data_IF_949718580873
#
_entry.id   IF_949718580873
#
_cell.length_a   1.000
_cell.length_b   1.000
_cell.length_c   1.000
_cell.angle_alpha   90.00
_cell.angle_beta   90.00
_cell.angle_gamma   90.00
#
_symmetry.space_group_name_H-M   'P 1'
#
loop_
_entity.id
_entity.type
_entity.pdbx_description
1 polymer ?
#
# COMPACT_ATOMS: atom_id res chain seq x y z
N UNK A 1 46.35 19.02 -5.02
CA UNK A 1 45.16 18.67 -5.84
C UNK A 1 44.96 17.26 -5.94
N UNK A 2 46.44 16.74 -6.40
CA UNK A 2 46.19 15.01 -7.05
C UNK A 2 46.13 14.02 -5.89
N UNK A 3 46.23 14.73 -4.44
CA UNK A 3 45.83 13.60 -2.78
C UNK A 3 44.22 13.59 -2.69
N UNK A 4 43.42 15.03 -3.54
CA UNK A 4 42.29 15.08 -3.18
C UNK A 4 41.52 13.68 -3.81
N UNK A 5 41.99 14.24 -5.47
CA UNK A 5 41.48 13.21 -6.60
C UNK A 5 41.54 11.82 -6.22
N UNK A 6 42.72 11.58 -5.70
CA UNK A 6 43.12 9.97 -5.35
C UNK A 6 41.90 9.55 -4.34
N UNK A 7 41.63 10.35 -3.54
CA UNK A 7 41.07 9.87 -2.10
C UNK A 7 39.66 10.30 -2.97
N UNK A 8 39.32 10.95 -3.30
CA UNK A 8 37.83 10.45 -4.19
C UNK A 8 37.64 9.38 -4.84
N UNK A 9 38.62 9.34 -5.57
CA UNK A 9 38.57 7.90 -6.43
C UNK A 9 38.69 6.94 -5.81
N UNK A 10 39.32 6.68 -4.77
CA UNK A 10 39.26 5.53 -3.90
C UNK A 10 38.21 5.34 -2.75
N UNK A 11 37.27 6.42 -2.40
CA UNK A 11 35.95 6.62 -1.81
C UNK A 11 35.24 6.37 -2.96
N UNK A 12 35.22 6.82 -4.35
CA UNK A 12 34.38 6.31 -5.21
C UNK A 12 34.28 4.57 -5.73
N UNK A 13 36.18 4.13 -5.53
CA UNK A 13 35.89 2.68 -5.86
C UNK A 13 35.49 2.30 -5.25
N UNK A 14 35.33 2.01 -3.79
CA UNK A 14 35.03 1.62 -2.31
C UNK A 14 33.47 1.70 -2.28
N UNK A 15 32.99 2.58 -3.17
CA UNK A 15 31.21 2.25 -3.06
C UNK A 15 31.08 1.81 -4.31
N UNK A 16 31.91 1.57 -5.08
CA UNK A 16 31.68 0.76 -6.29
C UNK A 16 31.94 -0.77 -6.15
N UNK A 17 33.16 -0.81 -5.12
CA UNK A 17 33.99 -2.27 -5.03
C UNK A 17 32.51 -3.49 -4.09
N UNK A 18 31.62 -2.78 -3.86
CA UNK A 18 30.18 -3.11 -3.10
C UNK A 18 29.35 -3.20 -4.06
N UNK A 19 29.18 -4.17 -4.94
CA UNK A 19 27.89 -4.26 -5.71
C UNK A 19 26.98 -4.40 -5.54
N UNK A 20 26.31 -4.42 -4.07
CA UNK A 20 25.38 -4.53 -2.83
C UNK A 20 24.98 -3.40 -2.53
N UNK A 21 26.06 -1.77 -2.42
CA UNK A 21 25.22 -1.01 -2.37
C UNK A 21 25.36 0.30 -3.63
N UNK A 22 26.05 -0.12 -4.12
CA UNK A 22 26.06 0.55 -5.49
C UNK A 22 24.43 0.28 -6.33
N UNK A 23 24.15 -1.31 -6.19
CA UNK A 23 22.63 -1.42 -6.39
C UNK A 23 21.98 -1.39 -5.80
N UNK A 24 22.14 -1.13 -4.31
CA UNK A 24 20.87 -0.56 -3.47
C UNK A 24 20.66 0.76 -3.35
N UNK A 25 21.97 1.66 -3.22
CA UNK A 25 21.34 3.42 -3.92
C UNK A 25 21.07 3.48 -5.29
N UNK A 26 21.42 2.35 -6.17
CA UNK A 26 21.16 2.53 -7.43
C UNK A 26 19.24 1.92 -7.63
N UNK A 27 18.53 1.35 -7.22
CA UNK A 27 17.48 0.95 -6.79
C UNK A 27 16.82 2.07 -5.86
N UNK A 28 17.10 2.75 -4.55
CA UNK A 28 16.71 3.91 -4.31
C UNK A 28 16.03 4.82 -5.13
N UNK A 29 17.63 5.57 -6.17
CA UNK A 29 17.47 6.50 -6.74
C UNK A 29 16.19 6.43 -7.91
N UNK A 30 16.57 4.72 -8.44
CA UNK A 30 15.72 4.78 -9.95
C UNK A 30 14.03 4.56 -9.06
N UNK A 31 14.01 4.07 -7.80
CA UNK A 31 12.89 3.97 -6.32
C UNK A 31 12.45 5.22 -6.47
N UNK A 32 12.99 6.11 -6.33
CA UNK A 32 12.97 7.89 -5.99
C UNK A 32 12.03 8.51 -7.62
N UNK A 33 12.69 8.87 -8.53
CA UNK A 33 12.44 8.81 -9.73
C UNK A 33 11.17 8.24 -10.48
N UNK A 34 11.48 6.72 -10.16
CA UNK A 34 10.06 5.80 -10.62
C UNK A 34 8.77 6.25 -9.73
N UNK A 35 9.11 6.31 -8.65
CA UNK A 35 8.00 6.77 -7.36
C UNK A 35 7.40 7.91 -7.69
N UNK A 36 8.09 9.05 -8.70
CA UNK A 36 7.23 10.33 -8.74
C UNK A 36 6.54 10.25 -10.02
N UNK A 37 7.33 9.58 -10.92
CA UNK A 37 6.42 9.51 -12.17
C UNK A 37 5.16 8.29 -12.46
N UNK A 38 5.47 7.03 -10.92
CA UNK A 38 4.57 6.31 -10.75
C UNK A 38 3.36 7.26 -9.90
N UNK A 39 3.40 8.07 -8.90
CA UNK A 39 2.68 8.92 -8.25
C UNK A 39 1.75 9.45 -8.94
N UNK A 40 2.33 10.19 -10.07
CA UNK A 40 1.74 11.01 -11.27
C UNK A 40 0.45 10.09 -12.24
N UNK A 41 0.72 8.67 -12.41
CA UNK A 41 -0.21 7.84 -13.03
C UNK A 41 -1.14 7.43 -13.03
N UNK A 42 -0.71 7.36 -10.92
CA UNK A 42 -1.81 6.65 -9.97
C UNK A 42 -2.37 8.06 -9.02
N UNK A 43 -2.65 9.13 -9.59
CA UNK A 43 -2.97 10.60 -9.37
C UNK A 43 -4.22 9.82 -8.72
N UNK A 44 -4.70 9.89 -7.28
CA UNK A 44 -6.36 9.27 -7.00
C UNK A 44 -6.82 10.19 -7.17
N UNK A 45 -8.43 9.94 -7.68
CA UNK A 45 -8.98 11.35 -8.34
C UNK A 45 -10.03 11.00 -7.60
N UNK A 46 -10.89 11.68 -6.34
CA UNK A 46 -12.17 11.22 -5.78
C UNK A 46 -13.28 11.45 -6.80
N UNK A 47 -14.29 10.64 -6.80
CA UNK A 47 -15.55 10.57 -7.67
C UNK A 47 -16.20 11.84 -6.65
N UNK A 48 -16.20 11.72 -5.43
CA UNK A 48 -16.95 12.74 -4.60
C UNK A 48 -18.34 12.47 -5.10
N UNK A 49 -19.18 11.64 -5.24
CA UNK A 49 -20.69 11.35 -5.28
C UNK A 49 -20.67 9.89 -4.73
N UNK A 50 -22.71 10.08 -4.02
CA UNK A 50 -22.65 9.08 -2.68
C UNK A 50 -21.72 7.88 -3.30
N UNK A 51 -22.42 6.43 -2.44
CA UNK A 51 -21.98 5.35 -2.95
C UNK A 51 -21.19 5.11 -4.02
N UNK A 52 -20.27 5.73 -4.88
CA UNK A 52 -19.27 5.62 -5.88
C UNK A 52 -17.60 5.82 -4.89
N UNK A 53 -17.83 6.63 -3.93
CA UNK A 53 -17.14 7.23 -2.95
C UNK A 53 -15.86 5.87 -2.43
N UNK A 54 -17.08 5.15 -1.81
CA UNK A 54 -16.59 3.83 -1.13
C UNK A 54 -15.93 2.96 -2.19
N UNK A 55 -16.72 2.32 -3.56
CA UNK A 55 -16.27 1.76 -4.24
C UNK A 55 -14.80 1.73 -5.03
N UNK A 56 -14.53 3.36 -5.37
CA UNK A 56 -13.78 3.77 -6.32
C UNK A 56 -12.64 3.68 -4.71
N UNK A 57 -12.46 4.41 -3.96
CA UNK A 57 -11.65 4.19 -2.58
C UNK A 57 -11.16 3.02 -2.38
N UNK A 58 -11.83 1.49 -2.03
CA UNK A 58 -11.69 0.78 -2.40
C UNK A 58 -11.01 -0.26 -3.12
N UNK A 59 -11.32 -0.06 -4.57
CA UNK A 59 -10.74 -0.09 -5.42
C UNK A 59 -9.19 0.16 -5.48
N UNK A 60 -8.76 1.38 -5.63
CA UNK A 60 -7.72 2.09 -5.47
C UNK A 60 -7.06 1.26 -4.55
N UNK A 61 -7.00 1.09 -3.81
CA UNK A 61 -6.10 0.11 -2.29
C UNK A 61 -5.93 -1.18 -2.99
N UNK A 62 -7.49 -2.31 -3.15
CA UNK A 62 -7.62 -3.26 -3.23
C UNK A 62 -7.03 -3.67 -4.72
N UNK A 63 -7.57 -3.52 -5.74
CA UNK A 63 -6.95 -3.39 -7.43
C UNK A 63 -5.41 -3.92 -7.16
N UNK A 64 -4.75 -2.76 -6.91
CA UNK A 64 -3.20 -2.95 -7.03
C UNK A 64 -2.72 -3.79 -6.15
N UNK A 65 -3.57 -3.83 -5.09
CA UNK A 65 -2.83 -5.16 -4.16
C UNK A 65 -3.03 -6.13 -4.90
N UNK A 66 -4.24 -6.87 -5.19
CA UNK A 66 -4.25 -7.99 -6.03
C UNK A 66 -3.39 -8.55 -7.03
N UNK A 67 -3.69 -6.91 -7.87
CA UNK A 67 -2.26 -7.55 -8.95
C UNK A 67 -0.88 -7.83 -8.55
N UNK A 68 -0.35 -6.83 -7.86
CA UNK A 68 0.94 -7.11 -7.65
C UNK A 68 1.09 -8.79 -6.38
N UNK A 69 -0.35 -8.99 -5.67
CA UNK A 69 -0.03 -10.56 -5.75
C UNK A 69 0.01 -11.40 -5.97
N UNK A 70 -0.67 -11.19 -7.41
CA UNK A 70 -0.94 -12.56 -8.42
C UNK A 70 0.43 -12.82 -9.22
N UNK A 71 1.04 -11.34 -9.72
CA UNK A 71 2.31 -11.19 -9.80
C UNK A 71 3.91 -11.85 -9.10
N UNK A 72 3.42 -11.62 -7.77
CA UNK A 72 4.32 -12.03 -6.57
C UNK A 72 3.91 -13.57 -6.71
N UNK A 73 2.78 -14.10 -6.80
CA UNK A 73 2.93 -15.96 -7.18
C UNK A 73 3.18 -16.23 -8.44
N UNK A 74 2.85 -15.90 -9.60
CA UNK A 74 3.26 -16.02 -11.01
C UNK A 74 5.18 -16.04 -11.08
N UNK A 75 5.55 -15.21 -10.40
CA UNK A 75 7.20 -15.12 -10.51
C UNK A 75 7.95 -16.05 -9.32
N UNK A 76 7.07 -16.38 -8.39
CA UNK A 76 7.53 -17.70 -7.85
C UNK A 76 7.98 -18.92 -8.39
N UNK A 77 9.04 -19.59 -8.53
CA UNK A 77 9.62 -20.76 -9.01
C UNK A 77 8.73 -21.67 -8.13
N UNK A 78 8.45 -21.65 -6.55
CA UNK A 78 8.19 -23.03 -5.33
C UNK A 78 6.28 -23.18 -6.21
N UNK A 79 5.91 -22.06 -6.93
CA UNK A 79 4.89 -21.96 -7.15
C UNK A 79 4.49 -22.85 -8.60
N UNK A 80 5.82 -23.06 -9.62
CA UNK A 80 5.41 -23.72 -10.88
C UNK A 80 6.39 -25.21 -10.45
N UNK A 81 7.06 -24.99 -9.67
CA UNK A 81 7.43 -26.45 -8.43
C UNK A 81 6.33 -27.22 -7.80
N UNK A 82 4.92 -27.12 -7.32
CA UNK A 82 4.60 -27.97 -6.87
C UNK A 82 2.99 -28.24 -7.85
N UNK A 83 2.79 -27.01 -8.80
CA UNK A 83 2.12 -27.32 -9.72
C UNK A 83 2.66 -28.47 -10.53
N UNK A 84 3.26 -28.12 -10.80
CA UNK A 84 4.52 -29.40 -11.46
C UNK A 84 4.42 -30.83 -11.20
N UNK A 85 4.67 -30.88 -9.62
CA UNK A 85 4.58 -31.89 -8.92
C UNK A 85 3.01 -32.62 -8.70
N UNK A 86 2.03 -31.25 -8.47
CA UNK A 86 0.80 -32.35 -8.50
C UNK A 86 0.19 -32.74 -9.77
N UNK A 87 0.63 -32.23 -10.89
CA UNK A 87 0.67 -32.82 -11.97
C UNK A 87 1.00 -34.12 -12.24
N UNK A 88 2.55 -34.25 -12.35
CA UNK A 88 3.01 -35.22 -11.98
C UNK A 88 2.28 -36.64 -11.09
N UNK A 89 1.87 -36.08 -10.29
CA UNK A 89 1.96 -37.11 -8.83
C UNK A 89 0.38 -37.48 -8.26
N UNK A 90 -0.69 -36.40 -9.34
CA UNK A 90 -1.88 -37.11 -9.20
C UNK A 90 -2.43 -37.15 -8.11
N UNK A 91 -2.47 -35.76 -7.37
CA UNK A 91 -3.07 -35.71 -6.02
C UNK A 91 -2.60 -36.66 -4.68
N UNK A 92 -2.54 -37.70 -5.03
CA UNK A 92 -2.26 -38.90 -4.02
C UNK A 92 -0.53 -39.25 -3.12
N UNK A 93 0.14 -38.23 -3.14
CA UNK A 93 1.30 -38.57 -2.01
C UNK A 93 1.44 -36.79 -1.71
N UNK A 94 0.40 -36.27 -1.45
CA UNK A 94 1.23 -34.81 -0.76
C UNK A 94 0.83 -34.93 0.82
N UNK A 95 1.64 -35.05 1.98
CA UNK A 95 1.89 -34.66 3.27
C UNK A 95 0.97 -33.44 3.57
N UNK A 96 -0.38 -33.36 3.95
CA UNK A 96 -0.95 -32.04 4.10
C UNK A 96 0.23 -30.83 4.86
N UNK A 97 0.60 -31.72 5.73
CA UNK A 97 1.92 -30.47 6.69
C UNK A 97 3.05 -29.69 5.86
N UNK A 98 3.46 -30.61 4.67
CA UNK A 98 4.86 -29.94 3.79
C UNK A 98 3.83 -29.53 2.86
N UNK A 99 3.04 -29.55 2.21
CA UNK A 99 1.61 -28.53 1.17
C UNK A 99 1.53 -27.01 1.94
N UNK A 100 0.91 -27.48 3.43
CA UNK A 100 0.63 -26.31 3.89
C UNK A 100 1.97 -25.25 4.59
N UNK A 101 3.02 -26.32 4.63
CA UNK A 101 4.58 -24.89 4.54
C UNK A 101 4.78 -24.29 3.48
N UNK A 102 4.53 -25.14 2.47
CA UNK A 102 4.90 -24.95 1.17
C UNK A 102 4.16 -23.73 0.52
N UNK A 103 2.60 -23.08 0.71
CA UNK A 103 1.81 -22.42 0.43
C UNK A 103 1.66 -21.41 1.28
N UNK A 104 2.27 -21.86 2.61
CA UNK A 104 2.71 -20.61 3.15
C UNK A 104 3.67 -20.10 2.62
N UNK A 105 5.02 -20.53 2.24
CA UNK A 105 6.31 -19.83 1.98
C UNK A 105 6.21 -19.16 0.43
N UNK A 106 5.40 -20.28 -0.34
CA UNK A 106 4.73 -18.81 -1.30
C UNK A 106 3.82 -17.60 -1.03
N UNK A 107 3.33 -18.08 -0.13
CA UNK A 107 1.67 -16.32 -0.09
C UNK A 107 2.79 -15.74 0.88
N UNK A 108 3.33 -16.01 1.65
CA UNK A 108 4.50 -15.49 2.58
C UNK A 108 5.03 -14.25 1.59
N UNK A 109 5.83 -14.82 0.18
CA UNK A 109 7.00 -14.05 -0.32
C UNK A 109 6.26 -13.62 -1.12
N UNK A 110 4.90 -13.48 -1.61
CA UNK A 110 4.08 -13.31 -2.91
C UNK A 110 3.29 -11.70 -1.98
N UNK A 111 2.88 -11.56 -0.61
CA UNK A 111 2.31 -10.99 -0.11
C UNK A 111 2.81 -9.46 0.72
N UNK A 112 4.47 -9.81 0.22
CA UNK A 112 4.84 -8.66 0.58
C UNK A 112 4.73 -7.42 -0.08
N UNK A 113 4.45 -7.13 -1.26
CA UNK A 113 4.53 -6.40 -2.12
C UNK A 113 2.97 -5.54 -2.14
N UNK A 114 1.60 -6.66 -2.05
CA UNK A 114 0.74 -6.13 -2.05
C UNK A 114 0.13 -5.27 -0.32
N UNK A 115 1.05 -5.96 0.62
CA UNK A 115 1.19 -5.36 1.95
C UNK A 115 1.51 -4.46 2.18
N UNK A 116 2.84 -3.98 1.42
CA UNK A 116 3.70 -2.75 1.10
C UNK A 116 2.79 -1.63 0.26
N UNK A 117 2.29 -1.98 -0.71
CA UNK A 117 1.20 -0.98 -0.98
C UNK A 117 -0.19 -0.72 -0.16
N UNK A 118 -0.48 -1.29 0.77
CA UNK A 118 -1.68 -1.12 1.52
C UNK A 118 -1.28 -0.19 2.60
N UNK A 119 -0.01 -0.63 3.33
CA UNK A 119 0.14 0.35 4.30
C UNK A 119 0.64 1.77 3.84
N UNK A 120 1.20 1.65 2.36
CA UNK A 120 1.59 2.88 1.62
C UNK A 120 0.43 4.01 1.48
N UNK A 121 -0.83 3.32 0.84
CA UNK A 121 -2.12 3.95 0.45
C UNK A 121 -2.63 4.08 1.48
N UNK A 122 -2.75 3.70 3.32
CA UNK A 122 -2.99 3.66 4.37
C UNK A 122 -2.49 5.21 4.96
N UNK A 123 -1.17 4.83 4.85
CA UNK A 123 -0.85 6.11 5.54
C UNK A 123 -0.43 7.38 4.75
N UNK A 124 -0.96 7.53 3.10
CA UNK A 124 -1.15 8.79 2.68
C UNK A 124 -2.48 8.90 2.76
N UNK A 125 -3.44 8.21 3.21
CA UNK A 125 -5.15 8.11 3.65
C UNK A 125 -6.16 8.88 2.77
N UNK A 126 -5.66 9.75 1.57
CA UNK A 126 -6.45 9.79 0.53
C UNK A 126 -7.54 9.39 -0.26
N UNK A 127 -7.14 7.35 -0.34
CA UNK A 127 -8.17 6.64 -0.45
C UNK A 127 -9.46 6.19 0.72
N UNK A 128 -8.56 5.91 1.99
CA UNK A 128 -9.43 5.98 3.01
C UNK A 128 -10.64 6.92 3.58
N UNK A 129 -10.08 8.51 2.81
CA UNK A 129 -11.03 9.40 3.41
C UNK A 129 -12.13 9.35 2.43
N UNK A 130 -11.92 8.96 1.24
CA UNK A 130 -13.25 9.10 -0.15
C UNK A 130 -13.67 8.25 0.14
N UNK A 131 -13.51 6.89 0.40
CA UNK A 131 -14.03 5.71 0.78
C UNK A 131 -15.28 6.05 1.98
N UNK A 132 -14.62 6.59 3.20
CA UNK A 132 -15.36 6.21 4.58
C UNK A 132 -16.25 7.61 4.74
N UNK A 133 -15.61 8.78 4.01
CA UNK A 133 -16.11 10.46 4.14
C UNK A 133 -17.55 9.98 4.35
N UNK A 134 -18.61 9.52 3.14
CA UNK A 134 -19.99 9.51 3.19
C UNK A 134 -20.46 8.62 4.10
N UNK A 135 -19.78 7.90 5.08
CA UNK A 135 -20.75 7.19 6.33
C UNK A 135 -20.21 7.88 7.63
N UNK A 136 -19.99 9.05 8.08
CA UNK A 136 -19.40 10.15 9.22
C UNK A 136 -20.85 10.79 9.30
N UNK A 137 -21.02 9.53 11.09
CA UNK A 137 -22.66 10.26 11.27
C UNK A 137 -22.87 11.69 11.53
N UNK A 138 -23.70 12.55 10.85
CA UNK A 138 -23.99 13.81 11.10
C UNK A 138 -23.96 14.08 12.80
N UNK A 139 -24.55 13.47 13.62
CA UNK A 139 -24.54 13.56 14.87
C UNK A 139 -23.28 13.12 15.86
N UNK A 140 -22.08 13.23 14.96
CA UNK A 140 -20.95 13.04 15.49
C UNK A 140 -19.91 14.74 15.53
N UNK A 141 -20.86 15.40 15.03
CA UNK A 141 -20.51 16.84 14.55
C UNK A 141 -21.14 17.41 15.11
N UNK A 142 -20.65 18.54 16.32
CA UNK A 142 -21.05 19.12 16.79
C UNK A 142 -22.23 20.75 15.79
N UNK A 143 -23.26 20.86 16.12
CA UNK A 143 -23.78 21.66 15.40
C UNK A 143 -24.16 21.46 14.11
N UNK A 144 -23.83 20.44 13.45
CA UNK A 144 -24.14 19.91 11.95
C UNK A 144 -25.02 20.29 11.17
N UNK A 145 -25.67 21.09 10.17
CA UNK A 145 -26.76 21.59 9.65
C UNK A 145 -27.58 20.03 9.24
N UNK A 146 -28.95 19.96 9.82
CA UNK A 146 -29.69 18.66 9.54
C UNK A 146 -30.17 18.77 7.94
N UNK A 147 -30.17 19.51 7.10
CA UNK A 147 -30.34 19.84 5.81
C UNK A 147 -29.10 19.10 4.86
N UNK A 148 -27.92 18.61 5.69
CA UNK A 148 -26.92 18.25 4.97
C UNK A 148 -26.98 16.89 5.25
N UNK A 149 -26.24 16.01 4.66
CA UNK A 149 -25.79 14.83 4.67
C UNK A 149 -25.09 13.81 3.90
N UNK A 150 -24.96 12.15 4.10
CA UNK A 150 -23.97 11.66 3.30
C UNK A 150 -23.58 12.17 2.11
N UNK A 151 -24.67 13.17 0.97
CA UNK A 151 -24.85 13.88 -0.28
C UNK A 151 -23.31 14.80 -0.43
N UNK A 152 -23.24 15.43 0.93
CA UNK A 152 -22.24 16.96 1.16
C UNK A 152 -20.99 15.95 2.19
N UNK A 153 -21.20 15.05 2.79
CA UNK A 153 -20.29 14.55 3.40
C UNK A 153 -19.27 14.18 2.20
N UNK A 154 -19.83 13.00 1.29
CA UNK A 154 -19.33 12.76 0.13
C UNK A 154 -18.64 13.83 -1.15
N UNK A 155 -18.70 14.69 -0.71
CA UNK A 155 -17.90 15.63 -1.45
C UNK A 155 -16.93 16.72 -0.57
N UNK A 156 -16.43 16.17 0.53
CA UNK A 156 -15.50 16.90 1.43
C UNK A 156 -14.31 16.43 1.23
N UNK A 157 -13.79 15.18 -0.15
CA UNK A 157 -12.39 14.76 -0.46
C UNK A 157 -12.26 15.64 -1.14
N UNK A 158 -13.10 16.45 -1.99
CA UNK A 158 -13.26 17.08 -3.62
C UNK A 158 -12.60 18.45 -3.29
N UNK A 159 -12.70 19.13 -2.29
CA UNK A 159 -12.68 21.03 -1.56
C UNK A 159 -13.93 21.68 -2.15
N UNK A 160 -14.81 20.90 -2.64
CA UNK A 160 -15.54 21.51 -4.02
C UNK A 160 -17.06 22.13 -2.31
N UNK A 161 -16.56 21.86 -1.24
CA UNK A 161 -17.32 22.02 -0.12
C UNK A 161 -17.71 23.46 0.34
N UNK A 162 -19.14 23.92 0.30
CA UNK A 162 -18.92 25.53 0.94
C UNK A 162 -18.58 26.06 1.79
N UNK A 163 -18.17 27.16 1.73
CA UNK A 163 -17.33 27.55 2.99
C UNK A 163 -18.04 27.69 4.26
N UNK A 164 -19.04 27.96 4.05
CA UNK A 164 -19.67 27.66 5.53
C UNK A 164 -19.31 26.07 6.60
N UNK A 165 -18.99 25.23 5.88
CA UNK A 165 -18.67 23.81 5.91
C UNK A 165 -17.38 23.50 6.30
N UNK A 166 -15.94 24.44 5.45
CA UNK A 166 -14.81 24.21 6.11
C UNK A 166 -14.41 23.69 7.14
N UNK A 167 -15.09 24.06 8.01
CA UNK A 167 -14.41 23.49 9.69
C UNK A 167 -14.43 22.22 9.74
N UNK A 168 -16.02 21.83 9.08
CA UNK A 168 -16.33 20.21 9.77
C UNK A 168 -15.63 19.33 8.63
N UNK A 169 -15.41 20.06 7.28
CA UNK A 169 -14.76 19.50 6.16
C UNK A 169 -13.38 18.79 7.01
N UNK A 170 -12.67 20.16 7.50
CA UNK A 170 -11.17 19.73 7.98
C UNK A 170 -11.27 18.54 9.25
N UNK A 171 -12.05 18.85 9.81
CA UNK A 171 -12.20 18.01 11.27
C UNK A 171 -12.17 16.61 10.75
N UNK A 172 -13.05 16.52 9.98
CA UNK A 172 -13.94 15.10 9.51
C UNK A 172 -12.73 14.43 8.63
N UNK A 173 -11.97 15.62 7.69
CA UNK A 173 -10.72 14.76 7.11
C UNK A 173 -9.70 14.75 8.10
N UNK A 174 -9.11 15.14 9.12
CA UNK A 174 -8.21 15.19 9.97
C UNK A 174 -8.47 13.48 10.90
N UNK A 175 -10.01 13.42 11.01
CA UNK A 175 -10.14 12.31 12.07
C UNK A 175 -10.16 11.19 11.17
N UNK A 176 -10.44 11.04 9.88
CA UNK A 176 -10.73 9.77 8.66
C UNK A 176 -9.02 9.74 8.48
N UNK A 177 -8.35 11.09 8.39
CA UNK A 177 -6.42 10.54 8.09
C UNK A 177 -5.90 9.47 9.99
N UNK A 178 -6.43 10.35 10.70
CA UNK A 178 -6.12 9.76 11.54
C UNK A 178 -6.05 8.42 11.56
N UNK A 179 -7.56 7.99 11.62
CA UNK A 179 -7.83 6.67 11.59
C UNK A 179 -7.37 5.62 10.85
N UNK A 180 -6.93 6.51 9.29
CA UNK A 180 -6.22 5.33 8.09
C UNK A 180 -5.03 5.65 8.56
N UNK A 181 -4.33 6.48 9.25
CA UNK A 181 -2.60 6.03 9.60
C UNK A 181 -2.45 5.29 10.87
N UNK A 182 -3.76 4.89 11.80
CA UNK A 182 -3.53 3.90 12.91
C UNK A 182 -3.96 3.21 12.20
N UNK A 183 -4.66 2.39 11.20
CA UNK A 183 -4.52 1.32 10.41
C UNK A 183 -3.35 0.63 9.77
N UNK A 184 -2.67 1.54 9.06
CA UNK A 184 -1.40 1.70 8.77
C UNK A 184 -0.37 1.06 9.33
N UNK A 185 -0.58 1.85 10.72
CA UNK A 185 0.83 1.62 11.55
C UNK A 185 0.59 0.31 12.39
N UNK A 186 -1.19 -0.13 12.69
CA UNK A 186 -1.24 -1.42 13.01
C UNK A 186 -1.04 -2.85 12.48
N UNK A 187 -1.22 -2.36 10.91
CA UNK A 187 -0.88 -3.06 9.89
C UNK A 187 0.90 -3.32 10.31
N UNK A 188 1.03 -2.77 10.10
CA UNK A 188 2.80 -2.84 10.09
C UNK A 188 3.79 -3.32 11.17
N UNK A 189 2.60 -3.37 12.32
CA UNK A 189 2.84 -3.79 13.34
C UNK A 189 2.82 -5.46 13.47
N UNK A 190 1.90 -6.03 12.87
CA UNK A 190 1.20 -7.20 12.76
C UNK A 190 1.95 -7.52 12.16
N UNK A 191 2.56 -7.16 10.55
CA UNK A 191 3.24 -7.61 10.04
C UNK A 191 4.66 -8.05 10.63
N UNK A 192 5.32 -7.19 11.11
CA UNK A 192 6.26 -7.56 11.62
C UNK A 192 6.49 -8.76 12.98
N UNK A 193 5.62 -7.90 13.40
CA UNK A 193 5.35 -9.73 14.74
C UNK A 193 4.89 -10.81 13.83
N UNK A 194 3.95 -10.60 12.68
CA UNK A 194 4.06 -12.38 11.97
C UNK A 194 5.63 -12.76 11.36
N UNK A 195 6.02 -11.70 10.69
CA UNK A 195 7.40 -12.17 9.70
C UNK A 195 8.06 -12.76 11.27
N UNK A 196 8.42 -11.71 12.70
CA UNK A 196 9.03 -12.14 13.70
C UNK A 196 8.94 -14.04 13.89
N UNK A 197 7.81 -14.13 14.46
CA UNK A 197 6.89 -15.68 14.09
C UNK A 197 7.29 -16.74 13.68
N UNK A 198 7.77 -16.29 12.09
CA UNK A 198 7.83 -17.25 11.29
C UNK A 198 9.17 -17.50 10.64
N UNK A 199 9.80 -16.52 11.21
CA UNK A 199 11.53 -16.70 11.03
C UNK A 199 12.17 -17.82 12.32
#
# INVERSE_FOLDING_TARGET
MAALIAENFRFLSLFFKSKDVMIFNGLVALGTVGSEELFSVFAFNCPCSPARNYIYGLAAIGVPALALFLIGVILNNHTWNLVAECHKRGTKNFSAAATFLLFGSIMGRAAVAPVTWSVISLLRGEAYICALSEFVRPASLDKFPADHGAEVLARFPCKDAPANLTKYRDDVTRRLRYESQLFGWLLIGIVAVLVFLTK
#
